data_IF_111776115798
#
_entry.id   IF_111776115798
#
_cell.length_a   1.000
_cell.length_b   1.000
_cell.length_c   1.000
_cell.angle_alpha   90.00
_cell.angle_beta   90.00
_cell.angle_gamma   90.00
#
_symmetry.space_group_name_H-M   'P 1'
#
loop_
_entity.id
_entity.type
_entity.pdbx_description
1 polymer ?
#
# COMPACT_ATOMS: atom_id res chain seq x y z
N UNK A 1 14.54 -10.65 -10.50
CA UNK A 1 13.66 -10.66 -10.77
C UNK A 1 12.03 -9.87 -9.94
N UNK A 2 12.40 -10.88 -8.41
CA UNK A 2 11.88 -10.55 -7.38
C UNK A 2 12.14 -8.93 -7.09
N UNK A 3 13.50 -8.76 -6.54
CA UNK A 3 14.38 -7.54 -6.23
C UNK A 3 13.85 -6.50 -7.35
N UNK A 4 13.57 -6.35 -8.76
CA UNK A 4 12.96 -5.43 -9.45
C UNK A 4 11.64 -5.20 -8.84
N UNK A 5 10.63 -5.98 -9.00
CA UNK A 5 9.20 -5.50 -8.09
C UNK A 5 9.18 -4.60 -7.08
N UNK A 6 10.42 -5.37 -5.78
CA UNK A 6 10.45 -4.40 -4.83
C UNK A 6 11.05 -3.41 -4.63
N UNK A 7 11.69 -3.20 -6.36
CA UNK A 7 11.86 -1.94 -6.29
C UNK A 7 11.28 -0.86 -6.88
N UNK A 8 10.07 -1.51 -7.70
CA UNK A 8 9.00 -0.70 -8.20
C UNK A 8 7.56 -0.52 -7.22
N UNK A 9 7.69 -0.95 -5.52
CA UNK A 9 6.66 -0.50 -4.89
C UNK A 9 7.42 -0.15 -3.84
N UNK A 10 8.57 0.34 -4.07
CA UNK A 10 9.50 1.34 -3.09
C UNK A 10 9.41 2.26 -3.74
N UNK A 11 9.49 2.56 -4.97
CA UNK A 11 9.08 3.90 -5.90
C UNK A 11 7.86 4.03 -5.98
N UNK A 12 6.59 3.03 -5.81
CA UNK A 12 5.65 3.73 -5.12
C UNK A 12 5.39 4.57 -3.95
N UNK A 13 5.70 3.76 -2.77
CA UNK A 13 5.70 4.70 -1.68
C UNK A 13 6.66 5.55 -1.86
N UNK A 14 7.80 5.86 -1.95
CA UNK A 14 8.54 6.66 -2.02
C UNK A 14 8.02 8.20 -2.70
N UNK A 15 7.18 7.68 -4.11
CA UNK A 15 6.78 9.02 -4.42
C UNK A 15 5.38 9.35 -4.10
N UNK A 16 4.68 8.49 -3.18
CA UNK A 16 3.36 8.99 -2.46
C UNK A 16 3.31 8.89 -1.29
N UNK A 17 4.81 9.40 -0.74
CA UNK A 17 5.37 10.12 0.97
C UNK A 17 4.32 11.84 0.21
N UNK A 18 4.33 12.40 1.71
CA UNK A 18 3.92 13.88 1.44
C UNK A 18 5.35 14.29 1.36
N UNK A 19 5.40 15.00 0.43
CA UNK A 19 6.99 15.80 -0.03
C UNK A 19 6.52 16.99 -0.22
N UNK A 20 7.37 18.15 0.61
CA UNK A 20 7.34 19.37 0.70
C UNK A 20 6.89 20.01 -0.53
N UNK A 21 6.95 20.04 -1.77
CA UNK A 21 6.69 20.10 -3.21
C UNK A 21 5.47 19.95 -3.79
N UNK A 22 4.73 18.98 -3.03
CA UNK A 22 3.18 18.95 -3.25
C UNK A 22 2.14 20.08 -2.71
N UNK A 23 1.66 20.34 -3.75
CA UNK A 23 0.72 21.64 -3.30
C UNK A 23 -0.22 21.77 -1.93
N UNK A 24 -0.31 22.42 -0.72
CA UNK A 24 -1.12 22.83 0.06
C UNK A 24 -1.12 21.94 1.33
N UNK A 25 -1.29 22.06 2.20
CA UNK A 25 -2.15 21.39 3.06
C UNK A 25 -3.24 20.59 3.37
N UNK A 26 -3.39 19.43 4.27
CA UNK A 26 -4.29 18.69 4.07
C UNK A 26 -5.81 19.96 5.08
N UNK A 27 -7.04 19.08 4.08
CA UNK A 27 -7.82 20.27 4.35
C UNK A 27 -8.45 19.36 5.75
N UNK A 28 -8.86 20.08 6.75
CA UNK A 28 -9.64 19.88 7.93
C UNK A 28 -10.95 19.91 7.60
N UNK A 29 -11.73 19.05 8.23
CA UNK A 29 -13.25 18.54 7.97
C UNK A 29 -14.05 19.83 8.69
N UNK A 30 -14.95 20.70 8.07
CA UNK A 30 -15.46 21.67 8.67
C UNK A 30 -16.65 21.12 9.27
N UNK A 31 -16.91 22.07 11.01
CA UNK A 31 -17.92 21.39 11.63
C UNK A 31 -19.26 21.93 10.80
N UNK A 32 -20.02 20.52 10.59
CA UNK A 32 -20.99 21.22 10.36
C UNK A 32 -22.20 21.77 11.66
N UNK A 33 -22.90 23.10 10.63
CA UNK A 33 -23.20 23.65 11.94
C UNK A 33 -24.63 22.94 13.26
N UNK A 34 -24.53 23.34 14.15
CA UNK A 34 -24.79 22.41 15.21
C UNK A 34 -24.70 20.55 15.19
N UNK A 35 -23.57 20.22 14.94
CA UNK A 35 -22.96 19.05 15.14
C UNK A 35 -21.79 18.98 16.28
N UNK A 36 -21.41 18.02 16.91
CA UNK A 36 -20.22 18.21 18.01
C UNK A 36 -19.63 17.12 17.55
N UNK A 37 -19.69 16.47 15.94
CA UNK A 37 -18.84 15.46 15.48
C UNK A 37 -18.61 15.77 13.89
N UNK A 38 -17.56 15.18 13.77
CA UNK A 38 -16.86 15.68 12.59
C UNK A 38 -17.18 14.30 11.46
N UNK A 39 -18.39 14.40 10.95
CA UNK A 39 -18.39 13.09 9.67
C UNK A 39 -17.56 13.50 8.47
N UNK A 40 -17.08 12.08 8.72
CA UNK A 40 -16.17 12.18 7.54
C UNK A 40 -16.45 11.18 5.91
N UNK A 41 -17.84 10.64 6.39
CA UNK A 41 -18.86 10.14 5.36
C UNK A 41 -19.57 11.64 4.48
N UNK A 42 -19.11 12.26 4.73
CA UNK A 42 -19.85 13.84 3.99
C UNK A 42 -19.05 13.98 3.16
N UNK A 43 -17.61 14.42 4.49
CA UNK A 43 -16.42 15.52 3.69
C UNK A 43 -15.14 14.84 3.94
N UNK A 44 -14.50 14.67 2.94
CA UNK A 44 -13.26 13.94 2.96
C UNK A 44 -12.30 15.18 3.78
N UNK A 45 -11.44 14.45 4.38
CA UNK A 45 -10.53 15.14 5.53
C UNK A 45 -9.79 14.78 6.82
N UNK A 46 -9.08 15.55 7.09
CA UNK A 46 -8.47 15.38 8.54
C UNK A 46 -9.23 15.77 9.66
N UNK A 47 -9.30 15.21 10.60
CA UNK A 47 -9.81 15.46 12.02
C UNK A 47 -9.26 16.85 12.54
N UNK A 48 -9.55 17.47 13.05
CA UNK A 48 -9.40 18.60 13.58
C UNK A 48 -8.16 18.40 15.24
N UNK A 49 -8.50 16.93 15.55
CA UNK A 49 -7.77 16.58 16.55
C UNK A 49 -6.39 16.55 16.25
N UNK A 50 -6.10 16.21 15.07
CA UNK A 50 -4.67 15.68 14.29
C UNK A 50 -4.06 17.40 14.29
N UNK A 51 -2.98 18.21 14.54
CA UNK A 51 -2.16 18.93 14.61
C UNK A 51 -1.11 19.02 13.51
N UNK A 52 -0.90 17.44 13.18
CA UNK A 52 -0.33 17.25 11.95
C UNK A 52 -0.98 17.36 10.16
N UNK A 53 -2.24 17.79 10.26
CA UNK A 53 -2.82 17.71 9.37
C UNK A 53 -2.44 19.30 8.65
N UNK A 54 -1.97 20.40 9.58
CA UNK A 54 -1.74 22.06 9.00
C UNK A 54 -0.47 21.86 8.38
N UNK A 55 0.16 21.01 8.63
CA UNK A 55 2.10 20.98 7.90
C UNK A 55 2.11 19.87 7.05
N UNK A 56 1.03 18.87 6.83
CA UNK A 56 1.75 17.48 6.23
C UNK A 56 0.65 17.76 4.57
N UNK A 57 1.47 17.84 3.92
CA UNK A 57 1.57 17.95 2.17
C UNK A 57 0.33 17.27 1.62
N UNK A 58 -0.43 17.83 0.99
CA UNK A 58 -1.55 16.57 -0.08
C UNK A 58 -0.83 16.22 -1.28
N UNK A 59 -0.92 14.52 -1.10
CA UNK A 59 -0.30 13.88 -2.65
C UNK A 59 -1.31 14.56 -3.61
N UNK A 60 -1.14 14.77 -4.75
CA UNK A 60 -2.22 14.50 -6.15
C UNK A 60 -3.29 13.89 -6.12
N UNK A 61 -4.16 13.56 -6.21
CA UNK A 61 -5.42 12.54 -6.47
C UNK A 61 -4.51 11.42 -7.78
N UNK A 62 -4.18 12.34 -9.13
CA UNK A 62 -4.23 11.49 -10.39
C UNK A 62 -2.53 10.95 -10.55
N UNK A 63 -1.82 11.72 -9.24
CA UNK A 63 -0.75 10.96 -9.21
C UNK A 63 -0.56 9.64 -8.34
N UNK A 64 -1.61 9.72 -7.92
CA UNK A 64 -1.75 8.56 -6.81
C UNK A 64 -2.07 7.51 -7.47
N UNK A 65 -3.25 7.58 -8.46
CA UNK A 65 -3.81 6.88 -9.24
C UNK A 65 -2.98 6.38 -10.32
N UNK A 66 -2.40 7.20 -11.28
CA UNK A 66 -1.49 6.88 -12.15
C UNK A 66 -0.19 5.47 -11.55
N UNK A 67 0.15 6.02 -10.43
CA UNK A 67 1.52 5.80 -10.03
C UNK A 67 1.09 4.25 -9.54
N UNK A 68 -0.42 3.97 -8.78
CA UNK A 68 -0.95 2.59 -8.22
C UNK A 68 -1.37 1.44 -9.61
N UNK A 69 -1.65 2.58 -10.72
CA UNK A 69 -1.98 1.32 -12.03
C UNK A 69 -0.74 0.99 -12.36
N UNK A 70 0.12 1.96 -12.64
CA UNK A 70 1.35 1.36 -13.77
C UNK A 70 2.38 0.80 -12.56
N UNK A 71 2.70 0.83 -11.32
CA UNK A 71 3.44 0.51 -10.11
C UNK A 71 2.76 -1.14 -10.06
N UNK A 72 1.69 -0.87 -9.54
CA UNK A 72 0.85 -2.29 -9.57
C UNK A 72 0.69 -3.24 -10.22
N UNK A 73 0.56 -2.68 -11.41
CA UNK A 73 0.26 -3.54 -13.04
C UNK A 73 1.85 -4.32 -13.47
N UNK A 74 2.83 -3.28 -12.94
CA UNK A 74 4.31 -3.98 -13.18
C UNK A 74 4.47 -4.88 -12.30
N UNK A 75 4.52 -4.43 -11.14
CA UNK A 75 5.33 -5.29 -10.23
C UNK A 75 4.79 -6.84 -9.46
N UNK A 76 3.54 -6.77 -9.88
CA UNK A 76 2.78 -7.96 -9.57
C UNK A 76 2.91 -8.95 -10.37
N UNK A 77 2.88 -9.30 -11.81
CA UNK A 77 3.77 -10.53 -12.65
C UNK A 77 4.82 -10.56 -11.79
N UNK A 78 6.10 -9.82 -12.12
CA UNK A 78 7.36 -9.61 -11.49
C UNK A 78 7.49 -10.98 -10.12
N UNK A 79 6.65 -10.57 -9.20
CA UNK A 79 6.49 -11.23 -7.59
C UNK A 79 5.52 -12.69 -8.10
N UNK A 80 4.79 -12.53 -9.09
CA UNK A 80 4.30 -13.66 -9.07
C UNK A 80 5.06 -15.04 -9.30
N UNK A 81 5.91 -14.68 -9.88
CA UNK A 81 7.08 -16.09 -10.30
C UNK A 81 7.81 -16.87 -9.54
N UNK A 82 7.45 -16.58 -8.01
CA UNK A 82 8.57 -16.74 -7.06
C UNK A 82 8.33 -18.39 -6.79
N UNK A 83 7.20 -18.85 -6.61
CA UNK A 83 6.85 -20.57 -6.62
C UNK A 83 7.91 -21.65 -7.98
N UNK A 84 7.57 -20.66 -9.33
CA UNK A 84 8.19 -21.69 -10.23
C UNK A 84 9.80 -21.43 -9.77
N UNK A 85 10.37 -20.02 -9.84
CA UNK A 85 11.73 -19.90 -9.21
C UNK A 85 12.37 -20.74 -8.02
N UNK A 86 11.37 -20.98 -7.24
CA UNK A 86 11.46 -21.96 -6.01
C UNK A 86 11.67 -23.40 -6.04
N UNK A 87 10.75 -24.05 -7.34
CA UNK A 87 10.46 -25.15 -7.59
C UNK A 87 12.02 -25.45 -8.83
N UNK A 88 12.79 -24.93 -9.60
CA UNK A 88 13.63 -25.03 -10.08
C UNK A 88 15.02 -24.84 -9.13
N UNK A 89 14.84 -24.47 -7.92
CA UNK A 89 16.08 -24.58 -7.44
C UNK A 89 15.62 -25.51 -6.41
N UNK A 90 15.00 -26.31 -5.65
CA UNK A 90 14.29 -27.33 -5.68
C UNK A 90 14.93 -28.93 -6.40
N UNK A 91 14.59 -28.63 -7.42
CA UNK A 91 14.57 -29.80 -8.66
C UNK A 91 13.16 -30.50 -8.18
N UNK A 92 13.84 -31.53 -8.19
CA UNK A 92 13.08 -33.13 -8.17
C UNK A 92 12.94 -33.86 -7.10
N UNK A 93 13.49 -32.73 -5.69
CA UNK A 93 13.42 -33.59 -4.72
C UNK A 93 12.56 -32.21 -3.57
N UNK A 94 11.33 -33.42 -2.69
CA UNK A 94 10.60 -33.05 -1.43
C UNK A 94 9.98 -31.72 -2.02
N UNK A 95 9.47 -31.25 -3.64
CA UNK A 95 9.04 -30.58 -4.40
C UNK A 95 7.64 -30.27 -3.57
N UNK A 96 6.98 -30.94 -3.26
CA UNK A 96 5.81 -30.94 -2.61
C UNK A 96 5.38 -30.29 -1.26
N UNK A 97 6.08 -30.76 -0.31
CA UNK A 97 6.37 -30.29 0.66
C UNK A 97 6.70 -28.81 1.35
N UNK A 98 8.19 -28.52 -0.13
CA UNK A 98 8.35 -27.52 0.18
C UNK A 98 7.61 -26.47 -0.54
N UNK A 99 6.80 -26.31 -1.71
CA UNK A 99 6.06 -25.83 -2.12
C UNK A 99 5.13 -25.41 -1.13
N UNK A 100 4.41 -26.48 -0.55
CA UNK A 100 3.36 -26.71 1.17
C UNK A 100 3.40 -25.49 1.94
N UNK A 101 4.95 -25.46 2.25
CA UNK A 101 5.53 -24.46 3.32
C UNK A 101 5.23 -23.30 2.52
N UNK A 102 5.90 -22.95 1.64
CA UNK A 102 5.50 -21.92 1.12
C UNK A 102 3.97 -21.07 0.47
N UNK A 103 3.29 -22.02 0.66
CA UNK A 103 2.04 -21.46 0.22
C UNK A 103 1.46 -21.08 1.67
N UNK A 104 1.61 -21.83 2.50
CA UNK A 104 1.72 -21.57 3.69
C UNK A 104 1.92 -20.07 4.83
N UNK A 105 2.94 -19.84 4.39
CA UNK A 105 2.94 -18.67 4.74
C UNK A 105 2.32 -17.79 3.82
N UNK A 106 2.21 -18.01 2.72
CA UNK A 106 1.71 -16.63 1.63
C UNK A 106 0.19 -17.05 2.20
N UNK A 107 -0.50 -17.87 2.57
CA UNK A 107 -1.87 -17.95 3.47
C UNK A 107 -2.00 -17.33 4.69
N UNK A 108 -0.53 -17.61 5.84
CA UNK A 108 -0.80 -16.90 7.03
C UNK A 108 -0.60 -14.95 6.88
N UNK A 109 -0.17 -14.71 5.74
CA UNK A 109 0.40 -13.32 5.38
C UNK A 109 -1.55 -12.41 4.95
N UNK A 110 -1.93 -13.34 4.49
CA UNK A 110 -3.49 -13.25 4.25
C UNK A 110 -4.45 -12.53 5.38
N UNK A 111 -4.21 -13.93 6.45
CA UNK A 111 -4.86 -13.78 7.45
C UNK A 111 -4.39 -12.42 8.28
N UNK A 112 -3.11 -12.38 8.42
CA UNK A 112 -2.73 -12.14 9.39
C UNK A 112 -2.85 -10.18 9.11
N UNK A 113 -2.72 -9.40 7.93
CA UNK A 113 -2.37 -8.45 7.02
C UNK A 113 -3.86 -7.76 7.91
N UNK A 114 -5.29 -8.15 7.63
CA UNK A 114 -6.28 -7.11 7.64
C UNK A 114 -6.21 -6.99 9.64
N UNK A 115 -5.81 -8.25 10.29
CA UNK A 115 -5.90 -7.79 11.68
C UNK A 115 -4.71 -6.65 11.91
N UNK A 116 -3.60 -6.64 11.52
CA UNK A 116 -2.61 -4.89 11.51
C UNK A 116 -3.03 -3.79 11.13
N UNK A 117 -3.82 -4.15 9.78
CA UNK A 117 -4.01 -2.78 8.88
C UNK A 117 -5.69 -2.80 9.35
N UNK A 118 -6.45 -2.89 10.13
CA UNK A 118 -7.57 -2.82 10.71
C UNK A 118 -7.10 -1.61 12.43
#
# INVERSE_FOLDING_TARGET
MVLFALLVFTIYHVVNMPWPFYDGPLKYIPMTENSTFQDTSIQGGCYDRYSWCAYTSRVPMALYIATATFCFGIAFPFMGQTGSLYSEMLGSRHQGFMQGVNALFGSLSRCVSPLISA
#
